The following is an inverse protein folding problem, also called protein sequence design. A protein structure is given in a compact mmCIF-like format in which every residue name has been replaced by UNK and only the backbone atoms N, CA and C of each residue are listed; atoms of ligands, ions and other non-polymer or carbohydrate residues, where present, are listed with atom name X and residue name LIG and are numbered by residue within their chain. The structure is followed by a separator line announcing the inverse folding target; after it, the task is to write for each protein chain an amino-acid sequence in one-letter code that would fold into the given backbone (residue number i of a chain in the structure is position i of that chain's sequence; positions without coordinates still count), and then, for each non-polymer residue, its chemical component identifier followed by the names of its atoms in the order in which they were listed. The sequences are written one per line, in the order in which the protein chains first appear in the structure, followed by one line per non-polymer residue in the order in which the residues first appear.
data_IF_114033212070
#
_entry.id   IF_114033212070
#
_cell.length_a   1.000
_cell.length_b   1.000
_cell.length_c   1.000
_cell.angle_alpha   90.00
_cell.angle_beta   90.00
_cell.angle_gamma   90.00
#
_symmetry.space_group_name_H-M   'P 1'
#
loop_
_entity.id
_entity.type
_entity.pdbx_description
1 polymer ?
#
# COMPACT_ATOMS: atom_id res chain seq x y z
N UNK A 1 23.28 20.00 0.23
CA UNK A 1 23.41 18.81 -0.94
C UNK A 1 24.47 17.59 -0.86
N UNK A 2 25.58 17.52 0.02
CA UNK A 2 26.77 16.57 0.51
C UNK A 2 25.94 15.03 1.37
N UNK A 3 25.04 15.71 2.19
CA UNK A 3 24.17 14.66 2.76
C UNK A 3 23.30 13.68 2.06
N UNK A 4 22.62 14.15 1.12
CA UNK A 4 21.45 13.71 0.21
C UNK A 4 21.73 12.66 -0.42
N UNK A 5 23.60 13.06 -0.96
CA UNK A 5 24.06 12.54 -2.42
C UNK A 5 24.68 10.92 -1.44
N UNK A 6 24.93 11.59 -0.06
CA UNK A 6 25.81 9.83 0.44
C UNK A 6 24.69 8.97 0.89
N UNK A 7 23.67 9.59 1.64
CA UNK A 7 22.58 8.95 2.11
C UNK A 7 22.02 7.74 0.64
N UNK A 8 22.11 8.83 -0.73
CA UNK A 8 21.43 7.38 -1.90
C UNK A 8 22.42 6.64 -1.83
N UNK A 9 23.84 7.23 -1.93
CA UNK A 9 24.34 6.29 -2.43
C UNK A 9 24.80 5.36 -1.30
N UNK A 10 24.58 5.09 -0.14
CA UNK A 10 24.71 4.18 0.78
C UNK A 10 23.16 3.33 0.06
N UNK A 11 22.11 4.19 0.16
CA UNK A 11 20.44 3.25 -0.38
C UNK A 11 20.81 2.29 -1.37
N UNK A 12 21.63 2.80 -2.22
CA UNK A 12 21.58 2.13 -3.56
C UNK A 12 22.40 1.05 -2.94
N UNK A 13 23.50 0.90 -2.21
CA UNK A 13 24.18 -0.41 -2.18
C UNK A 13 23.43 -1.16 -1.17
N UNK A 14 22.92 -0.64 -0.04
CA UNK A 14 22.31 -1.58 0.54
C UNK A 14 21.08 -1.44 1.41
N UNK A 15 19.86 -1.18 0.37
CA UNK A 15 18.70 -1.71 0.54
C UNK A 15 18.33 -2.81 0.67
N UNK A 16 17.72 -3.05 1.30
CA UNK A 16 16.63 -4.56 1.92
C UNK A 16 15.55 -4.81 0.08
N UNK A 17 15.63 -6.11 -0.09
CA UNK A 17 14.39 -6.52 -0.82
C UNK A 17 13.17 -6.34 -0.54
N UNK A 18 12.45 -6.11 -0.78
CA UNK A 18 11.11 -5.87 -0.17
C UNK A 18 9.66 -6.05 -0.86
N UNK A 19 9.09 -6.88 -1.06
CA UNK A 19 8.22 -7.23 -1.89
C UNK A 19 7.53 -6.00 -2.80
N UNK A 20 7.14 -4.69 -1.61
CA UNK A 20 6.57 -3.59 -2.15
C UNK A 20 7.32 -2.38 -2.52
N UNK A 21 8.94 -3.07 -2.72
CA UNK A 21 9.32 -2.40 -3.52
C UNK A 21 10.08 -2.54 -4.42
N UNK A 22 10.02 -1.32 -5.56
CA UNK A 22 10.70 -1.46 -6.49
C UNK A 22 11.68 -1.53 -7.08
N UNK A 23 12.50 -2.31 -7.81
CA UNK A 23 13.82 -2.61 -7.94
C UNK A 23 14.31 -1.26 -8.84
N UNK A 24 15.57 -0.90 -8.87
CA UNK A 24 16.60 -0.12 -9.95
C UNK A 24 16.14 -0.31 -11.43
N UNK A 25 15.20 1.08 -12.03
CA UNK A 25 14.69 0.95 -13.17
C UNK A 25 13.14 1.02 -13.56
N UNK A 26 12.83 -0.26 -12.37
CA UNK A 26 11.00 -0.31 -12.31
C UNK A 26 10.21 0.75 -11.93
N UNK A 27 9.07 0.91 -12.44
CA UNK A 27 7.71 1.37 -12.23
C UNK A 27 7.59 1.34 -11.18
N UNK A 28 7.19 1.81 -9.56
CA UNK A 28 6.34 1.21 -8.55
C UNK A 28 5.05 1.40 -8.92
N UNK A 29 4.49 0.05 -8.50
CA UNK A 29 2.65 0.02 -8.81
C UNK A 29 2.54 0.93 -7.30
N UNK A 30 1.45 1.87 -7.93
CA UNK A 30 0.47 2.90 -6.92
C UNK A 30 -0.13 1.50 -5.89
N UNK A 31 -1.07 0.89 -6.33
CA UNK A 31 -1.67 -0.22 -5.24
C UNK A 31 -0.39 -0.74 -5.04
N UNK A 32 0.36 -1.67 -4.68
CA UNK A 32 1.01 -1.95 -4.03
C UNK A 32 2.06 -1.16 -3.25
N UNK A 33 2.53 -0.26 -3.60
CA UNK A 33 2.81 0.51 -2.68
C UNK A 33 2.03 1.30 -1.21
N UNK A 34 1.04 1.63 -2.17
CA UNK A 34 -0.24 2.36 -0.76
C UNK A 34 -0.62 1.22 -0.10
N UNK A 35 -1.09 -0.06 -0.51
CA UNK A 35 -1.53 -1.69 0.03
C UNK A 35 -0.64 -1.76 1.48
N UNK A 36 0.99 -1.97 1.14
CA UNK A 36 2.11 -1.90 1.73
C UNK A 36 2.04 -1.11 3.24
N UNK A 37 2.02 0.53 2.63
CA UNK A 37 2.53 1.48 3.85
C UNK A 37 1.06 1.79 4.97
N UNK A 38 -0.35 1.24 4.30
CA UNK A 38 -1.18 0.95 5.42
C UNK A 38 -0.59 -0.56 6.27
N UNK A 39 -0.35 -0.99 5.65
CA UNK A 39 -0.24 -2.27 6.42
C UNK A 39 1.05 -1.83 7.48
N UNK A 40 1.84 -1.30 6.95
CA UNK A 40 3.42 -1.17 7.69
C UNK A 40 3.01 0.18 9.07
N UNK A 41 2.49 0.70 8.89
CA UNK A 41 1.63 1.70 10.60
C UNK A 41 1.35 0.96 11.19
N UNK A 42 1.93 1.20 12.43
CA UNK A 42 2.12 0.22 13.44
C UNK A 42 2.08 -1.25 13.29
N UNK A 43 2.81 -1.98 12.55
CA UNK A 43 2.83 -3.22 12.18
C UNK A 43 4.76 -3.40 11.44
N UNK A 44 5.14 -4.91 12.05
CA UNK A 44 6.79 -4.91 11.48
C UNK A 44 6.42 -5.12 10.22
N UNK A 45 7.87 -5.30 9.53
CA UNK A 45 8.26 -5.93 7.89
C UNK A 45 7.79 -7.08 8.08
N UNK A 46 8.38 -7.94 9.10
CA UNK A 46 8.40 -9.42 9.49
C UNK A 46 6.83 -9.75 9.53
N UNK A 47 6.16 -9.32 10.05
CA UNK A 47 4.68 -9.40 10.28
C UNK A 47 3.92 -9.03 9.14
N UNK A 48 4.20 -7.98 8.20
CA UNK A 48 3.54 -7.64 6.94
C UNK A 48 3.86 -8.54 6.16
N UNK A 49 5.11 -8.74 5.77
CA UNK A 49 5.12 -9.86 4.64
C UNK A 49 4.60 -11.01 3.90
N UNK A 50 4.00 -11.64 4.64
CA UNK A 50 2.87 -13.03 4.32
C UNK A 50 1.39 -12.11 4.37
N UNK A 51 1.46 -11.28 4.79
CA UNK A 51 -0.33 -10.88 4.99
C UNK A 51 -0.31 -10.04 3.48
N UNK A 52 1.05 -9.09 3.06
CA UNK A 52 1.14 -8.64 1.49
C UNK A 52 1.00 -9.94 0.88
N UNK A 53 1.52 -10.65 0.81
CA UNK A 53 1.75 -11.58 -0.45
C UNK A 53 0.22 -12.31 -0.65
N UNK A 54 -0.47 -12.26 0.84
CA UNK A 54 -1.72 -13.19 0.88
C UNK A 54 -3.02 -12.37 -0.01
N UNK A 55 -2.60 -10.81 0.77
CA UNK A 55 -3.61 -9.84 -0.33
C UNK A 55 -3.47 -9.37 -1.42
N UNK A 56 -2.49 -9.74 -1.75
CA UNK A 56 -1.94 -9.40 -3.51
C UNK A 56 -2.43 -11.00 -4.40
N UNK A 57 -2.31 -12.10 -3.65
CA UNK A 57 -3.04 -13.03 -4.47
C UNK A 57 -4.51 -13.09 -4.26
N UNK A 58 -5.29 -12.71 -3.32
CA UNK A 58 -6.54 -12.41 -3.03
C UNK A 58 -7.12 -11.43 -4.18
N UNK A 59 -6.32 -10.41 -4.08
CA UNK A 59 -6.77 -8.84 -4.55
C UNK A 59 -5.85 -8.53 -5.34
N UNK A 60 -5.67 -9.13 -6.32
CA UNK A 60 -4.19 -8.48 -7.14
C UNK A 60 -4.38 -7.00 -7.89
N UNK A 61 -5.78 -6.46 -8.00
CA UNK A 61 -5.23 -5.02 -8.06
C UNK A 61 -6.60 -4.59 -7.70
N UNK A 62 -6.23 -3.10 -7.35
CA UNK A 62 -7.19 -2.09 -7.13
C UNK A 62 -8.62 -2.40 -6.86
N UNK A 63 -8.94 -2.43 -8.45
CA UNK A 63 -10.46 -2.87 -8.69
C UNK A 63 -10.99 -4.54 -8.07
N UNK A 64 -10.09 -5.39 -7.78
CA UNK A 64 -10.49 -6.36 -7.22
C UNK A 64 -10.56 -6.13 -5.38
N UNK A 65 -9.78 -5.57 -5.22
CA UNK A 65 -10.12 -5.36 -3.57
C UNK A 65 -11.40 -4.11 -3.53
N UNK A 66 -11.95 -3.54 -4.20
CA UNK A 66 -12.70 -2.42 -4.18
C UNK A 66 -13.95 -3.02 -4.64
N UNK A 67 -13.93 -4.39 -5.38
CA UNK A 67 -15.02 -5.05 -5.75
C UNK A 67 -15.23 -6.27 -4.00
N UNK A 68 -14.53 -6.71 -3.30
CA UNK A 68 -14.32 -7.13 -2.64
C UNK A 68 -15.51 -7.12 -1.27
N UNK A 69 -16.03 -8.06 -0.85
CA UNK A 69 -16.91 -8.18 0.19
C UNK A 69 -16.30 -7.73 1.49
N UNK A 70 -16.48 -6.64 2.52
CA UNK A 70 -16.07 -6.25 3.46
C UNK A 70 -15.67 -7.42 4.49
N UNK A 71 -16.42 -8.31 4.55
CA UNK A 71 -16.21 -9.86 5.32
C UNK A 71 -14.52 -10.50 5.10
N UNK A 72 -14.53 -10.48 3.27
CA UNK A 72 -13.00 -11.36 2.50
C UNK A 72 -12.41 -10.36 2.93
N UNK A 73 -11.84 -8.86 3.00
CA UNK A 73 -11.09 -7.90 3.41
C UNK A 73 -10.56 -8.17 4.88
N UNK A 74 -12.13 -8.08 5.89
CA UNK A 74 -12.35 -8.19 7.30
C UNK A 74 -11.17 -9.78 7.55
N UNK A 75 -11.19 -11.12 6.48
CA UNK A 75 -10.87 -11.90 7.09
C UNK A 75 -9.60 -12.03 6.58
N UNK A 76 -8.94 -11.53 5.42
CA UNK A 76 -7.53 -11.29 5.03
C UNK A 76 -6.80 -10.52 6.26
N UNK A 77 -7.07 -9.59 6.92
CA UNK A 77 -6.87 -8.82 7.89
C UNK A 77 -6.22 -9.16 9.14
N UNK A 78 -7.47 -10.23 9.18
CA UNK A 78 -7.47 -10.39 10.19
C UNK A 78 -6.33 -11.48 11.04
N UNK A 79 -5.56 -10.57 12.45
CA UNK A 79 -4.14 -10.82 12.73
C UNK A 79 -3.49 -9.54 12.58
N UNK A 80 -3.36 -8.59 11.53
CA UNK A 80 -2.48 -7.18 11.47
C UNK A 80 -3.14 -6.35 12.82
N UNK A 81 -3.92 -6.43 13.44
CA UNK A 81 -4.56 -5.46 14.44
C UNK A 81 -5.41 -3.92 13.54
N UNK A 82 -6.15 -3.03 14.20
CA UNK A 82 -6.41 -2.24 14.04
C UNK A 82 -6.98 -2.12 12.89
N UNK A 83 -8.09 -2.81 12.86
CA UNK A 83 -9.61 -2.88 11.68
C UNK A 83 -10.03 -1.75 11.21
N UNK A 84 -10.02 -0.41 11.86
CA UNK A 84 -10.22 0.77 11.26
C UNK A 84 -8.82 0.97 9.83
N UNK A 85 -8.00 0.45 9.65
CA UNK A 85 -6.93 0.74 8.46
C UNK A 85 -7.62 -0.05 7.51
N UNK A 86 -7.96 -1.45 7.78
CA UNK A 86 -8.46 -2.48 6.84
C UNK A 86 -10.16 -1.57 6.30
N UNK A 87 -10.64 -1.34 7.17
CA UNK A 87 -12.08 -0.25 6.17
C UNK A 87 -11.67 0.35 5.62
N UNK A 88 -10.71 1.38 6.12
CA UNK A 88 -10.85 2.79 5.48
C UNK A 88 -9.94 2.54 4.17
N UNK A 89 -9.00 1.42 4.07
CA UNK A 89 -8.16 0.70 2.99
C UNK A 89 -9.71 0.03 1.26
N UNK A 90 -10.68 -0.13 2.44
CA UNK A 90 -11.60 -0.86 1.23
C UNK A 90 -12.56 0.06 0.97
N UNK A 91 -13.06 1.57 2.10
CA UNK A 91 -13.70 2.51 1.64
C UNK A 91 -12.56 3.54 0.74
N UNK A 92 -11.61 3.42 0.73
CA UNK A 92 -10.37 4.20 0.46
C UNK A 92 -10.06 3.52 -1.38
N UNK A 93 -10.29 1.94 -1.79
CA UNK A 93 -10.29 1.53 -2.97
C UNK A 93 -11.94 2.16 -3.94
N UNK A 94 -12.73 1.57 -2.80
CA UNK A 94 -14.05 1.87 -3.62
C UNK A 94 -13.70 3.49 -4.21
N UNK A 95 -13.94 3.78 -3.33
CA UNK A 95 -13.37 5.30 -3.78
C UNK A 95 -12.52 6.20 -4.94
N UNK A 96 -11.54 5.16 -5.03
CA UNK A 96 -10.54 5.78 -6.06
C UNK A 96 -11.29 4.63 -7.34
N UNK A 97 -12.06 3.46 -6.87
CA UNK A 97 -12.54 3.25 -8.10
C UNK A 97 -13.92 3.83 -8.91
N UNK A 98 -14.58 4.78 -7.95
CA UNK A 98 -15.79 4.92 -8.19
C UNK A 98 -15.83 6.49 -8.66
N UNK A 99 -14.51 6.93 -7.94
CA UNK A 99 -14.23 9.23 -8.09
C UNK A 99 -13.89 9.39 -8.94
N UNK A 100 -12.20 8.46 -9.46
CA UNK A 100 -10.90 8.57 -9.83
C UNK A 100 -10.75 7.30 -11.12
N UNK A 101 -11.42 6.82 -11.48
CA UNK A 101 -11.34 5.61 -12.65
C UNK A 101 -10.24 4.33 -12.34
N UNK A 102 -10.22 4.46 -10.51
CA UNK A 102 -9.02 3.42 -11.04
C UNK A 102 -7.84 3.84 -10.56
N UNK A 103 -7.31 5.13 -10.52
CA UNK A 103 -6.28 5.93 -10.71
C UNK A 103 -5.79 6.48 -9.60
N UNK A 104 -4.52 6.67 -8.26
CA UNK A 104 -4.50 7.87 -7.79
C UNK A 104 -4.11 9.01 -8.29
N UNK A 105 -4.61 9.66 -7.68
CA UNK A 105 -4.39 11.13 -8.10
C UNK A 105 -2.49 11.29 -7.68
N UNK A 106 -2.27 12.39 -8.31
CA UNK A 106 -0.78 12.86 -8.54
C UNK A 106 -0.12 14.07 -7.79
N UNK A 107 -1.30 14.88 -7.55
CA UNK A 107 -1.44 15.95 -5.99
C UNK A 107 -1.51 15.00 -4.96
N UNK A 108 -0.98 15.75 -3.80
CA UNK A 108 -0.21 15.57 -2.65
C UNK A 108 -1.96 15.74 -1.95
N UNK A 109 -2.58 17.07 -2.06
CA UNK A 109 -3.61 17.52 -1.45
C UNK A 109 -4.59 16.67 -2.18
N UNK A 110 -4.71 16.04 -3.23
CA UNK A 110 -5.70 15.11 -3.06
C UNK A 110 -5.90 14.03 -2.94
N UNK A 111 -4.42 13.25 -2.48
CA UNK A 111 -4.29 12.13 -1.99
C UNK A 111 -4.08 12.34 -0.16
N UNK A 112 -4.48 13.30 0.29
CA UNK A 112 -4.81 13.38 1.71
C UNK A 112 -6.43 13.82 1.94
N UNK A 113 -7.44 13.94 0.59
CA UNK A 113 -8.82 13.77 0.94
C UNK A 113 -9.48 12.56 0.81
N UNK A 114 -8.32 11.54 0.61
CA UNK A 114 -8.63 9.98 0.68
C UNK A 114 -8.18 9.21 1.81
N UNK A 115 -9.58 8.09 1.86
CA UNK A 115 -10.15 7.61 3.68
C UNK A 115 -8.61 6.91 3.96
N UNK A 116 -8.17 7.32 4.87
CA UNK A 116 -6.93 6.56 5.38
C UNK A 116 -5.70 6.83 4.57
N UNK A 117 -5.34 7.77 4.04
CA UNK A 117 -4.16 8.85 3.96
C UNK A 117 -4.48 9.91 4.14
N UNK A 118 -3.47 10.26 5.28
CA UNK A 118 -2.87 11.52 6.12
C UNK A 118 -1.53 11.78 6.70
#
# INVERSE_FOLDING_TARGET
MQAAQKLLGWYDRHRRVLPWRALPGETPDPYRVWLSEIMLQQTTVVTVKPYYEKFLTLFPTLHDLAAAPDDAVMTAWAGLGYYSRARNLLKCARTLVAEHNGIFPQEESALLTLPGIG
#
